data_IF_679366895777
#
_entry.id   IF_679366895777
#
_cell.length_a   1.000
_cell.length_b   1.000
_cell.length_c   1.000
_cell.angle_alpha   90.00
_cell.angle_beta   90.00
_cell.angle_gamma   90.00
#
_symmetry.space_group_name_H-M   'P 1'
#
loop_
_entity.id
_entity.type
_entity.pdbx_description
1 polymer ?
#
# COMPACT_ATOMS: atom_id res chain seq x y z
N UNK A 1 -2.04 -11.07 13.77
CA UNK A 1 -1.42 -10.90 13.09
C UNK A 1 -1.88 -11.58 11.56
N UNK A 2 -1.36 -10.72 10.59
CA UNK A 2 -1.92 -10.70 9.32
C UNK A 2 -1.43 -12.16 8.72
N UNK A 3 -2.60 -13.15 7.91
CA UNK A 3 -2.40 -14.05 7.19
C UNK A 3 -1.56 -14.14 5.76
N UNK A 4 -1.42 -15.15 4.92
CA UNK A 4 -0.19 -14.93 3.68
C UNK A 4 -1.11 -14.46 2.98
N UNK A 5 -2.84 -14.53 2.92
CA UNK A 5 -3.62 -13.86 1.71
C UNK A 5 -3.47 -12.49 1.75
N UNK A 6 -3.61 -11.52 3.43
CA UNK A 6 -3.58 -10.46 3.26
C UNK A 6 -2.20 -10.04 3.33
N UNK A 7 -1.01 -10.16 3.31
CA UNK A 7 0.21 -10.07 2.97
C UNK A 7 0.46 -10.27 1.62
N UNK A 8 -0.17 -11.13 0.69
CA UNK A 8 -0.57 -10.86 -1.05
C UNK A 8 -0.58 -9.61 -1.22
N UNK A 9 -2.47 -9.82 -0.70
CA UNK A 9 -2.96 -7.90 -1.18
C UNK A 9 -2.05 -6.79 -0.32
N UNK A 10 -1.29 -7.35 -0.27
CA UNK A 10 -1.05 -5.76 0.94
C UNK A 10 0.74 -5.71 -0.50
N UNK A 11 1.14 -6.57 -0.78
CA UNK A 11 2.51 -6.43 -1.51
C UNK A 11 1.62 -5.81 -3.23
N UNK A 12 0.37 -6.46 -3.44
CA UNK A 12 0.03 -6.82 -4.74
C UNK A 12 -0.67 -4.92 -4.94
N UNK A 13 -1.25 -4.08 -3.88
CA UNK A 13 -0.83 -2.85 -3.48
C UNK A 13 -0.02 -2.02 -3.84
N UNK A 14 1.26 -2.15 -2.68
CA UNK A 14 2.68 -1.49 -3.13
C UNK A 14 2.90 -1.49 -4.26
N UNK A 15 2.74 -2.75 -4.77
CA UNK A 15 3.34 -3.06 -6.55
C UNK A 15 2.15 -2.15 -7.62
N UNK A 16 0.75 -1.68 -7.44
CA UNK A 16 0.10 -1.36 -8.12
C UNK A 16 0.28 0.25 -8.19
N UNK A 17 0.46 1.01 -6.71
CA UNK A 17 0.85 2.22 -6.35
C UNK A 17 2.48 2.86 -7.39
N UNK A 18 3.31 1.56 -6.68
CA UNK A 18 4.76 1.71 -7.65
C UNK A 18 4.79 1.82 -9.25
N UNK A 19 4.02 1.37 -9.96
CA UNK A 19 3.55 1.59 -10.86
C UNK A 19 2.72 2.27 -11.47
N UNK A 20 1.84 3.16 -11.06
CA UNK A 20 1.38 4.14 -11.07
C UNK A 20 0.18 3.41 -12.12
N UNK A 21 -0.53 2.44 -11.24
CA UNK A 21 -2.05 1.86 -11.06
C UNK A 21 -2.65 2.08 -10.52
N UNK A 22 -2.91 3.48 -10.24
CA UNK A 22 -3.64 3.88 -8.88
C UNK A 22 -4.98 3.62 -9.01
N UNK A 23 -5.76 3.06 -10.12
CA UNK A 23 -6.99 2.82 -10.24
C UNK A 23 -6.80 1.27 -9.98
N UNK A 24 -6.36 0.58 -10.08
CA UNK A 24 -5.89 -0.49 -9.77
C UNK A 24 -5.98 -0.90 -7.82
N UNK A 25 -4.58 0.00 -7.68
CA UNK A 25 -5.16 -0.33 -6.26
C UNK A 25 -6.00 0.62 -5.27
N UNK A 26 -6.73 1.56 -5.64
CA UNK A 26 -7.93 2.27 -5.28
C UNK A 26 -9.03 0.81 -5.25
N UNK A 27 -9.03 0.19 -6.58
CA UNK A 27 -10.39 -0.86 -6.37
C UNK A 27 -9.47 -2.14 -5.31
N UNK A 28 -8.76 -1.96 -4.95
CA UNK A 28 -8.26 -3.23 -3.90
C UNK A 28 -8.76 -2.79 -2.25
N UNK A 29 -8.77 -1.47 -1.93
CA UNK A 29 -9.31 -0.72 -0.99
C UNK A 29 -11.21 -0.75 -0.93
N UNK A 30 -11.46 -1.22 0.43
CA UNK A 30 -12.75 -1.32 0.81
C UNK A 30 -13.43 -0.11 0.43
N UNK A 31 -15.06 -0.89 0.19
CA UNK A 31 -15.62 0.50 0.16
C UNK A 31 -16.04 1.56 0.55
N UNK A 32 -16.13 1.46 2.33
CA UNK A 32 -15.60 2.67 3.16
C UNK A 32 -14.31 3.31 3.12
N UNK A 33 -13.20 2.77 3.07
CA UNK A 33 -12.27 3.63 2.45
C UNK A 33 -12.21 4.40 1.00
N UNK A 34 -12.89 3.59 0.12
CA UNK A 34 -13.28 4.47 -0.78
C UNK A 34 -13.97 5.47 -1.06
N UNK A 35 -15.07 5.48 0.02
CA UNK A 35 -16.37 6.55 0.10
C UNK A 35 -15.76 8.00 1.06
N UNK A 36 -14.37 7.71 1.43
CA UNK A 36 -13.69 8.75 2.02
C UNK A 36 -12.48 9.54 1.52
N UNK A 37 -12.37 8.81 0.13
CA UNK A 37 -10.76 9.34 -0.68
C UNK A 37 -11.53 9.23 -2.15
N UNK A 38 -10.88 9.39 -2.98
CA UNK A 38 -10.20 9.31 -4.43
C UNK A 38 -9.46 8.61 -4.85
N UNK A 39 -9.11 7.98 -6.15
CA UNK A 39 -8.25 7.98 -7.35
C UNK A 39 -7.06 9.11 -7.24
N UNK A 40 -7.70 10.10 -7.67
CA UNK A 40 -6.51 11.58 -7.70
C UNK A 40 -6.00 11.71 -6.31
N UNK A 41 -6.77 11.83 -5.16
CA UNK A 41 -6.21 11.97 -3.79
C UNK A 41 -5.03 10.91 -3.41
N UNK A 42 -5.49 9.45 -3.57
CA UNK A 42 -4.36 8.40 -3.63
C UNK A 42 -3.15 8.79 -4.35
N UNK A 43 -3.04 8.91 -5.46
CA UNK A 43 -2.16 9.38 -6.29
C UNK A 43 -1.76 10.55 -6.11
N UNK A 44 -2.21 11.46 -5.47
CA UNK A 44 -1.22 12.90 -5.07
C UNK A 44 -0.58 12.62 -4.12
N UNK A 45 -1.04 11.49 -3.08
CA UNK A 45 -0.31 11.10 -1.71
C UNK A 45 0.39 10.50 -2.13
N UNK A 46 0.74 9.79 -3.12
CA UNK A 46 1.34 8.87 -3.04
C UNK A 46 2.92 9.86 -4.14
N UNK A 47 2.45 10.15 -5.23
CA UNK A 47 3.44 10.87 -5.61
C UNK A 47 4.19 12.21 -5.03
N UNK A 48 3.19 12.55 -4.00
CA UNK A 48 3.91 13.49 -2.71
C UNK A 48 5.44 13.09 -2.40
N UNK A 49 5.25 11.76 -1.47
CA UNK A 49 6.06 10.90 -1.28
C UNK A 49 7.11 10.35 -2.19
N UNK A 50 6.69 9.52 -3.21
CA UNK A 50 7.41 8.95 -4.19
C UNK A 50 7.02 10.01 -5.53
N UNK A 51 8.18 10.59 -6.38
CA UNK A 51 7.80 11.65 -7.27
C UNK A 51 8.09 10.42 -8.46
N UNK A 52 7.30 11.59 -9.77
CA UNK A 52 7.66 10.42 -10.93
C UNK A 52 9.02 10.45 -11.15
N UNK A 53 9.87 10.95 -11.22
CA UNK A 53 11.40 11.27 -11.59
C UNK A 53 12.15 10.41 -10.51
N UNK A 54 11.45 9.53 -9.17
CA UNK A 54 12.48 8.66 -8.55
C UNK A 54 13.49 7.72 -8.65
N UNK A 55 13.01 7.56 -9.84
CA UNK A 55 13.26 5.83 -10.77
C UNK A 55 12.70 4.91 -10.41
N UNK A 56 13.57 3.84 -10.68
CA UNK A 56 13.00 2.24 -10.24
C UNK A 56 12.45 2.70 -8.66
N UNK A 57 11.22 2.17 -8.51
CA UNK A 57 10.91 1.63 -6.95
C UNK A 57 11.52 0.00 -6.69
N UNK A 58 12.60 -0.46 -5.94
CA UNK A 58 12.56 -1.69 -6.04
C UNK A 58 13.98 -1.73 -4.64
N UNK A 59 13.69 -3.13 -3.77
CA UNK A 59 13.02 -3.40 -4.07
C UNK A 59 11.34 -3.24 -3.33
N UNK A 60 10.13 -3.85 -3.70
CA UNK A 60 8.94 -3.88 -2.86
C UNK A 60 8.84 -5.07 -1.72
N UNK A 61 9.09 -5.13 -0.85
CA UNK A 61 9.17 -5.84 0.54
C UNK A 61 8.17 -5.56 1.62
N UNK A 62 7.81 -6.92 2.11
CA UNK A 62 6.98 -6.68 3.63
C UNK A 62 8.26 -7.36 4.35
N UNK A 63 8.00 -6.20 5.64
CA UNK A 63 9.47 -6.25 6.90
C UNK A 63 8.48 -7.46 7.94
N UNK A 64 8.97 -8.62 7.24
CA UNK A 64 7.91 -9.56 8.55
C UNK A 64 8.34 -9.38 10.08
N UNK A 65 7.37 -8.75 10.74
CA UNK A 65 7.89 -8.64 12.50
C UNK A 65 6.47 -8.88 13.46
N UNK A 66 6.78 -10.25 13.69
CA UNK A 66 5.76 -10.52 14.47
C UNK A 66 5.09 -9.63 15.84
N UNK A 67 5.72 -8.59 15.61
CA UNK A 67 5.77 -7.70 16.83
C UNK A 67 4.73 -6.34 16.56
N UNK A 68 4.68 -6.44 15.18
CA UNK A 68 3.64 -5.01 14.09
C UNK A 68 2.23 -5.50 14.47
N UNK A 69 1.77 -4.76 14.96
CA UNK A 69 0.19 -5.07 14.51
C UNK A 69 -0.55 -4.59 12.96
N UNK A 70 0.70 -4.14 12.41
CA UNK A 70 0.33 -4.01 10.58
C UNK A 70 1.17 -4.29 9.86
N UNK A 71 0.97 -4.66 8.56
CA UNK A 71 2.30 -4.78 7.49
C UNK A 71 2.85 -3.38 7.35
N UNK A 72 4.44 -3.64 7.07
CA UNK A 72 4.89 -3.02 7.13
C UNK A 72 5.60 -3.14 5.83
N UNK A 73 5.51 -2.32 4.45
CA UNK A 73 5.93 -2.59 3.40
C UNK A 73 7.15 -1.63 3.33
N UNK A 74 8.49 -1.94 2.64
CA UNK A 74 9.02 -0.91 2.24
C UNK A 74 9.21 -0.89 0.78
N UNK A 75 9.54 0.65 0.18
CA UNK A 75 10.00 0.94 -0.92
C UNK A 75 11.36 1.28 -1.40
N UNK A 76 11.93 0.64 -1.84
CA UNK A 76 13.04 0.81 -2.07
C UNK A 76 12.97 1.85 -3.29
N UNK A 77 14.34 2.69 -3.09
CA UNK A 77 14.74 3.20 -4.34
C UNK A 77 16.72 3.53 -4.23
N UNK A 78 17.35 4.34 -5.07
CA UNK A 78 18.38 4.02 -5.63
C UNK A 78 19.29 5.24 -3.92
N UNK A 79 18.40 5.77 -3.89
CA UNK A 79 19.17 6.63 -2.76
C UNK A 79 18.51 6.68 -1.54
N UNK A 80 16.66 6.80 -1.75
CA UNK A 80 16.07 6.94 0.10
C UNK A 80 15.10 5.39 -0.24
N UNK A 81 14.33 5.48 0.50
CA UNK A 81 13.62 4.16 0.81
C UNK A 81 12.33 5.37 1.28
N UNK A 82 10.85 4.91 1.24
CA UNK A 82 10.01 5.16 1.56
C UNK A 82 8.65 3.69 2.63
N UNK A 83 7.67 3.78 2.75
CA UNK A 83 6.92 2.86 2.95
C UNK A 83 5.21 2.98 2.99
N UNK A 84 4.77 1.81 3.13
CA UNK A 84 3.57 1.90 3.23
C UNK A 84 2.77 0.66 4.32
N UNK A 85 2.27 1.25 5.08
CA UNK A 85 1.76 0.96 6.47
C UNK A 85 0.29 0.64 6.55
N UNK A 86 0.05 -0.61 6.27
CA UNK A 86 -1.44 -1.08 6.14
C UNK A 86 -2.09 -1.91 7.39
N UNK A 87 -2.60 -1.24 8.31
CA UNK A 87 -3.11 -1.34 9.36
C UNK A 87 -4.32 -2.38 9.47
N UNK A 88 -5.33 -2.22 8.73
CA UNK A 88 -6.38 -3.09 8.50
C UNK A 88 -6.97 -3.88 7.46
N UNK A 89 -7.72 -4.65 7.58
CA UNK A 89 -8.51 -5.26 6.39
C UNK A 89 -10.05 -5.73 6.80
N UNK A 90 -10.55 -6.06 5.42
CA UNK A 90 -12.11 -6.29 5.85
C UNK A 90 -12.41 -7.44 4.42
N UNK A 91 -13.28 -7.79 4.86
CA UNK A 91 -13.55 -8.75 3.68
C UNK A 91 -14.80 -8.62 3.20
N UNK A 92 -15.14 -8.06 1.98
CA UNK A 92 -15.96 -7.67 1.11
C UNK A 92 -16.06 -8.82 0.25
N UNK A 93 -17.37 -8.86 -0.33
CA UNK A 93 -17.66 -10.01 -1.15
C UNK A 93 -16.91 -11.34 -1.45
N UNK A 94 -16.37 -11.96 -0.05
CA UNK A 94 -15.30 -12.79 -0.36
C UNK A 94 -14.26 -12.55 -0.71
N UNK A 95 -13.63 -11.37 -1.00
CA UNK A 95 -12.45 -10.61 -1.33
C UNK A 95 -11.49 -9.50 0.15
N UNK A 96 -10.62 -9.86 0.32
CA UNK A 96 -9.41 -9.14 1.17
C UNK A 96 -9.32 -7.93 0.32
N UNK A 97 -10.05 -7.00 1.37
CA UNK A 97 -9.67 -5.56 0.70
C UNK A 97 -8.78 -4.47 2.29
N UNK A 98 -8.02 -3.71 1.56
CA UNK A 98 -7.34 -3.18 2.75
C UNK A 98 -8.22 -1.60 2.89
N UNK A 99 -8.66 -1.76 4.40
CA UNK A 99 -9.21 -1.21 5.02
C UNK A 99 -9.09 0.15 5.56
N UNK A 100 -7.41 0.23 5.61
CA UNK A 100 -6.95 1.49 6.11
C UNK A 100 -5.43 1.19 5.86
N UNK A 101 -5.07 2.25 5.24
CA UNK A 101 -3.31 2.58 4.74
C UNK A 101 -2.41 3.31 5.50
N UNK A 102 -1.48 4.05 5.52
CA UNK A 102 -0.68 5.29 5.54
C UNK A 102 0.84 4.55 4.67
N UNK A 103 1.25 6.31 4.31
CA UNK A 103 2.14 6.29 3.74
C UNK A 103 3.29 7.24 4.32
N UNK A 104 4.78 6.42 4.27
CA UNK A 104 5.57 7.02 4.74
C UNK A 104 6.15 6.14 6.11
N UNK A 105 6.97 7.16 6.81
CA UNK A 105 7.35 6.22 8.29
C UNK A 105 7.01 6.46 9.14
N UNK A 106 6.69 5.53 10.54
CA UNK A 106 5.49 5.63 11.54
C UNK A 106 6.71 6.67 12.56
#
# INVERSE_FOLDING_TARGET
MFNDNQKQVAIKFAESLSQRKYDIAYSMCSKDLQSKSSVDEMKNNFEQIIPTNWGNIDPIEIVDNNQFPFIYIVLGGDIYSESIIISSFISENNEIKINEYELGRP
#
